data_IF_969937408013
#
_entry.id   IF_969937408013
#
_cell.length_a   1.000
_cell.length_b   1.000
_cell.length_c   1.000
_cell.angle_alpha   90.00
_cell.angle_beta   90.00
_cell.angle_gamma   90.00
#
_symmetry.space_group_name_H-M   'P 1'
#
loop_
_entity.id
_entity.type
_entity.pdbx_description
1 polymer ?
#
# COMPACT_ATOMS: atom_id res chain seq x y z
N UNK A 1 4.47 11.83 21.11
CA UNK A 1 4.35 12.07 22.51
C UNK A 1 3.19 10.47 22.54
N UNK A 2 3.61 9.86 23.77
CA UNK A 2 3.02 8.35 24.03
C UNK A 2 1.60 8.99 24.92
N UNK A 3 0.73 8.10 24.95
CA UNK A 3 -0.57 8.74 25.43
C UNK A 3 -1.15 7.85 25.79
N UNK A 4 -1.30 7.48 27.49
CA UNK A 4 -1.30 6.77 28.64
C UNK A 4 -2.59 7.04 29.08
N UNK A 5 -3.92 6.09 28.48
CA UNK A 5 -5.21 6.16 29.25
C UNK A 5 -5.69 5.08 29.87
N UNK A 6 -5.85 5.79 30.97
CA UNK A 6 -6.77 4.66 31.82
C UNK A 6 -8.24 4.49 31.53
N UNK A 7 -8.62 3.42 32.22
CA UNK A 7 -9.79 3.09 31.09
C UNK A 7 -10.27 1.67 32.54
N UNK A 8 -11.64 1.75 32.14
CA UNK A 8 -12.29 0.31 33.15
C UNK A 8 -11.98 -0.87 32.39
N UNK A 9 -12.31 -2.03 33.44
CA UNK A 9 -11.35 -3.25 32.96
C UNK A 9 -12.69 -4.25 31.45
N UNK A 10 -13.56 -3.34 31.36
CA UNK A 10 -15.09 -3.88 30.67
C UNK A 10 -14.36 -2.94 29.21
N UNK A 11 -13.99 -1.30 29.44
CA UNK A 11 -13.55 -0.39 28.32
C UNK A 11 -12.00 -1.20 27.35
N UNK A 12 -11.42 -1.78 28.68
CA UNK A 12 -9.86 -2.53 27.98
C UNK A 12 -10.23 -3.61 27.47
N UNK A 13 -11.13 -4.93 27.78
CA UNK A 13 -11.93 -5.95 27.14
C UNK A 13 -12.07 -5.93 26.06
N UNK A 14 -13.22 -5.04 26.02
CA UNK A 14 -14.07 -4.48 24.45
C UNK A 14 -12.72 -4.20 23.55
N UNK A 15 -11.55 -3.20 23.60
CA UNK A 15 -10.65 -3.04 23.05
C UNK A 15 -9.79 -3.85 22.37
N UNK A 16 -9.37 -5.07 23.63
CA UNK A 16 -8.72 -6.15 22.86
C UNK A 16 -9.65 -6.74 22.22
N UNK A 17 -10.79 -7.20 22.53
CA UNK A 17 -11.60 -7.99 21.44
C UNK A 17 -11.85 -7.09 19.90
N UNK A 18 -11.67 -6.21 19.74
CA UNK A 18 -11.80 -5.14 18.47
C UNK A 18 -10.55 -5.69 18.19
N UNK A 19 -9.69 -5.29 18.28
CA UNK A 19 -8.18 -5.60 18.04
C UNK A 19 -7.65 -7.06 17.76
N UNK A 20 -8.55 -8.11 18.35
CA UNK A 20 -8.48 -9.22 17.76
C UNK A 20 -9.16 -9.66 16.86
N UNK A 21 -10.42 -9.09 16.59
CA UNK A 21 -11.82 -9.26 15.41
C UNK A 21 -10.40 -8.34 14.39
N UNK A 22 -10.37 -7.45 14.51
CA UNK A 22 -9.52 -6.59 13.25
C UNK A 22 -8.29 -7.12 12.59
N UNK A 23 -7.64 -7.91 13.55
CA UNK A 23 -6.45 -8.96 13.21
C UNK A 23 -7.03 -9.76 12.72
N UNK A 24 -7.87 -10.91 13.00
CA UNK A 24 -8.37 -11.93 12.09
C UNK A 24 -9.10 -11.58 10.90
N UNK A 25 -10.01 -10.50 10.95
CA UNK A 25 -10.22 -9.94 9.89
C UNK A 25 -9.54 -9.63 8.34
N UNK A 26 -8.38 -9.21 9.22
CA UNK A 26 -7.45 -8.37 7.88
C UNK A 26 -6.58 -10.05 8.04
N UNK A 27 -6.38 -10.91 8.39
CA UNK A 27 -5.47 -12.04 7.86
C UNK A 27 -6.63 -12.77 7.11
N UNK A 28 -7.73 -12.55 7.01
CA UNK A 28 -8.94 -13.60 6.04
C UNK A 28 -8.59 -12.69 4.95
N UNK A 29 -8.65 -11.22 4.92
CA UNK A 29 -8.02 -10.74 3.37
C UNK A 29 -7.39 -10.97 2.62
N UNK A 30 -6.13 -10.88 3.17
CA UNK A 30 -4.80 -11.35 2.91
C UNK A 30 -4.40 -12.77 1.97
N UNK A 31 -5.48 -13.72 3.07
CA UNK A 31 -5.37 -14.61 2.27
C UNK A 31 -7.15 -14.94 1.28
N UNK A 32 -7.46 -13.94 0.89
CA UNK A 32 -8.43 -13.88 0.12
C UNK A 32 -7.95 -14.11 -1.70
N UNK A 33 -8.51 -15.19 -2.59
CA UNK A 33 -7.88 -14.45 -3.87
C UNK A 33 -8.76 -13.36 -4.28
N UNK A 34 -7.87 -12.67 -4.55
CA UNK A 34 -8.21 -10.85 -5.30
C UNK A 34 -7.93 -11.04 -6.93
N UNK A 35 -8.78 -10.85 -7.31
CA UNK A 35 -8.85 -10.21 -8.87
C UNK A 35 -8.20 -9.13 -9.20
N UNK A 36 -7.63 -9.27 -9.66
CA UNK A 36 -7.22 -7.80 -11.33
C UNK A 36 -8.12 -6.55 -10.61
N UNK A 37 -9.59 -6.45 -11.15
CA UNK A 37 -10.63 -5.19 -10.57
C UNK A 37 -10.73 -5.33 -9.44
N UNK A 38 -11.09 -6.09 -8.81
CA UNK A 38 -11.04 -5.21 -7.07
C UNK A 38 -10.34 -4.97 -6.88
N UNK A 39 -8.43 -5.06 -7.31
CA UNK A 39 -7.43 -4.26 -6.67
C UNK A 39 -7.14 -2.97 -7.49
N UNK A 40 -7.53 -3.18 -8.59
CA UNK A 40 -7.60 -1.81 -9.48
C UNK A 40 -8.35 -0.60 -8.82
N UNK A 41 -9.89 -1.20 -8.38
CA UNK A 41 -10.93 -0.33 -7.47
C UNK A 41 -10.44 0.58 -6.31
N UNK A 42 -10.09 -0.44 -5.48
CA UNK A 42 -9.65 -0.19 -4.33
C UNK A 42 -8.05 0.42 -4.71
N UNK A 43 -7.11 0.17 -5.13
CA UNK A 43 -5.84 1.14 -5.75
C UNK A 43 -6.57 2.33 -6.24
N UNK A 44 -7.08 2.60 -7.18
CA UNK A 44 -7.52 4.07 -7.64
C UNK A 44 -8.10 4.51 -6.61
N UNK A 45 -8.93 4.25 -5.69
CA UNK A 45 -9.29 4.87 -4.41
C UNK A 45 -8.49 5.49 -3.50
N UNK A 46 -7.57 4.50 -3.10
CA UNK A 46 -5.87 4.45 -2.34
C UNK A 46 -5.35 5.76 -2.92
N UNK A 47 -5.20 5.57 -4.39
CA UNK A 47 -4.46 6.89 -4.89
C UNK A 47 -4.73 8.23 -5.11
N UNK A 48 -5.81 8.27 -5.09
CA UNK A 48 -6.63 9.06 -5.21
C UNK A 48 -6.34 9.80 -3.81
N UNK A 49 -6.70 9.71 -2.89
CA UNK A 49 -6.42 9.81 -1.54
C UNK A 49 -5.41 9.90 -1.06
N UNK A 50 -4.29 9.24 -1.63
CA UNK A 50 -2.88 9.41 -0.49
C UNK A 50 -1.60 10.05 -1.34
N UNK A 51 -1.76 9.47 -2.67
CA UNK A 51 -0.32 9.73 -4.10
C UNK A 51 -0.70 10.45 -4.60
N UNK A 52 -1.80 11.00 -5.47
CA UNK A 52 -2.52 12.06 -6.05
C UNK A 52 -1.34 13.61 -5.94
N UNK A 53 -1.17 14.07 -4.75
CA UNK A 53 -0.99 15.27 -4.45
C UNK A 53 0.18 15.62 -5.01
N UNK A 54 1.35 14.83 -4.79
CA UNK A 54 2.71 14.49 -5.49
C UNK A 54 2.68 13.89 -6.87
N UNK A 55 2.33 12.63 -7.02
CA UNK A 55 2.38 12.10 -8.41
C UNK A 55 1.37 12.08 -9.57
N UNK A 56 0.53 13.32 -9.03
CA UNK A 56 -1.03 13.83 -9.59
C UNK A 56 -1.51 12.60 -10.47
N UNK A 57 -2.70 13.30 -10.78
CA UNK A 57 -3.52 12.80 -11.31
C UNK A 57 -3.17 11.44 -12.14
N UNK A 58 -2.75 11.84 -13.17
CA UNK A 58 -2.10 10.76 -14.20
C UNK A 58 -1.39 10.66 -14.26
N UNK A 59 -0.21 10.50 -12.78
CA UNK A 59 1.06 9.20 -11.96
C UNK A 59 2.29 9.88 -13.31
N UNK A 60 2.06 11.62 -13.66
CA UNK A 60 3.70 11.98 -14.72
C UNK A 60 4.35 12.68 -13.24
N UNK A 61 3.89 12.65 -11.96
CA UNK A 61 4.40 13.69 -11.24
C UNK A 61 4.46 15.04 -11.28
N UNK A 62 5.77 15.59 -11.10
CA UNK A 62 5.96 17.08 -10.80
C UNK A 62 7.83 16.82 -10.91
N UNK A 63 8.35 16.45 -11.85
CA UNK A 63 9.95 16.41 -11.71
C UNK A 63 10.44 18.03 -11.87
N UNK A 64 11.83 17.98 -11.07
CA UNK A 64 12.34 16.78 -10.34
C UNK A 64 12.34 16.36 -9.45
N UNK A 65 11.28 17.33 -8.77
CA UNK A 65 10.63 16.66 -7.00
C UNK A 65 10.31 15.74 -6.77
N UNK A 66 9.12 14.92 -7.90
CA UNK A 66 7.73 14.37 -7.69
C UNK A 66 8.07 13.63 -8.93
N UNK A 67 8.64 12.15 -8.72
CA UNK A 67 8.94 11.31 -10.17
C UNK A 67 7.71 10.88 -10.61
N UNK A 68 7.90 10.87 -12.39
CA UNK A 68 6.50 10.06 -12.80
C UNK A 68 6.63 8.64 -11.92
N UNK A 69 5.12 7.79 -12.25
CA UNK A 69 5.10 6.86 -11.90
C UNK A 69 4.87 5.87 -13.37
N UNK A 70 4.51 6.62 -14.56
CA UNK A 70 4.44 6.57 -15.69
C UNK A 70 5.38 6.17 -16.74
N UNK A 71 5.89 4.91 -17.13
CA UNK A 71 7.15 4.59 -17.93
C UNK A 71 8.57 4.09 -16.84
N UNK A 72 7.82 4.27 -15.58
CA UNK A 72 9.13 4.04 -14.66
C UNK A 72 9.20 2.81 -14.28
N UNK A 73 10.74 2.00 -14.65
CA UNK A 73 10.98 0.86 -14.45
C UNK A 73 10.68 -0.02 -13.46
N UNK A 74 10.95 1.05 -12.63
CA UNK A 74 10.95 0.20 -11.25
C UNK A 74 9.30 0.11 -10.93
N UNK A 75 8.34 1.04 -11.10
CA UNK A 75 6.72 0.95 -11.26
C UNK A 75 6.54 -0.35 -12.31
N UNK A 76 7.03 -0.35 -13.54
CA UNK A 76 6.22 -1.40 -14.69
C UNK A 76 6.66 -2.74 -14.43
N UNK A 77 8.62 -2.81 -13.94
CA UNK A 77 9.24 -4.23 -14.10
C UNK A 77 10.08 -4.54 -12.45
N UNK A 78 10.07 -3.70 -11.64
CA UNK A 78 10.64 -4.45 -10.16
C UNK A 78 10.08 -4.22 -9.14
N UNK A 79 8.70 -5.37 -9.13
CA UNK A 79 7.84 -5.47 -8.09
C UNK A 79 8.17 -5.40 -6.52
N UNK A 80 9.35 -5.92 -6.17
CA UNK A 80 9.80 -5.68 -5.34
C UNK A 80 10.79 -4.77 -4.36
N UNK A 81 11.19 -3.47 -5.44
CA UNK A 81 11.57 -2.60 -5.35
C UNK A 81 10.29 -1.56 -5.17
N UNK A 82 9.26 -1.53 -5.68
CA UNK A 82 7.93 -1.10 -5.84
C UNK A 82 7.21 -1.28 -4.30
N UNK A 83 7.26 -2.82 -3.66
CA UNK A 83 7.07 -2.83 -2.66
C UNK A 83 7.98 -2.32 -1.20
N UNK A 84 8.82 -2.49 -1.63
CA UNK A 84 10.04 -1.90 -0.78
C UNK A 84 9.90 -0.04 -0.33
N UNK A 85 9.91 0.20 -1.68
CA UNK A 85 9.20 1.96 -1.34
C UNK A 85 8.18 2.32 -0.47
N UNK A 86 7.33 1.67 -0.86
CA UNK A 86 5.84 1.98 -0.17
C UNK A 86 6.08 1.52 1.40
N UNK A 87 6.34 0.58 1.39
CA UNK A 87 6.96 0.10 3.19
C UNK A 87 7.92 0.52 3.51
N UNK A 88 8.91 1.41 2.75
CA UNK A 88 9.98 1.61 3.86
C UNK A 88 10.33 3.32 3.50
N UNK A 89 9.24 3.72 2.33
CA UNK A 89 9.72 5.62 2.04
C UNK A 89 11.09 5.10 1.29
N UNK A 90 11.27 6.81 1.06
CA UNK A 90 12.82 6.59 0.11
C UNK A 90 13.62 7.95 1.00
N UNK A 91 14.96 7.33 1.49
CA UNK A 91 15.49 8.01 2.74
C UNK A 91 15.96 9.15 1.55
N UNK A 92 15.87 10.47 2.45
CA UNK A 92 16.11 11.73 1.70
C UNK A 92 15.59 12.29 0.85
N UNK A 93 14.45 11.38 1.06
CA UNK A 93 13.13 12.01 -0.46
C UNK A 93 11.90 12.34 0.46
N UNK A 94 11.10 12.70 -0.67
CA UNK A 94 9.60 13.15 0.33
C UNK A 94 8.80 11.95 0.20
N UNK A 95 9.05 11.06 -0.16
CA UNK A 95 8.40 9.84 0.00
C UNK A 95 8.34 8.96 1.58
N UNK A 96 7.62 9.26 1.81
CA UNK A 96 7.35 8.73 3.25
C UNK A 96 6.98 7.42 3.24
N UNK A 97 7.53 6.49 4.64
CA UNK A 97 6.85 5.03 4.36
C UNK A 97 5.17 5.06 4.91
N UNK A 98 4.56 4.13 4.47
CA UNK A 98 3.20 4.03 4.13
C UNK A 98 2.79 2.44 4.92
N UNK A 99 3.74 1.76 5.85
CA UNK A 99 3.74 0.90 6.22
C UNK A 99 2.54 0.57 7.53
N UNK A 100 2.54 2.11 7.82
CA UNK A 100 1.55 2.19 9.32
C UNK A 100 0.50 2.99 8.83
N UNK A 101 0.43 3.46 7.81
CA UNK A 101 -1.07 4.31 7.04
C UNK A 101 -2.02 3.39 6.77
N UNK A 102 -1.24 2.62 6.01
CA UNK A 102 -2.13 1.80 4.84
C UNK A 102 -2.11 0.09 5.43
N UNK A 103 -3.09 -0.33 5.46
CA UNK A 103 -3.62 -2.09 5.33
C UNK A 103 -2.61 -2.84 4.29
N UNK A 104 -2.54 -3.73 4.29
CA UNK A 104 -1.63 -4.80 3.44
C UNK A 104 -2.70 -5.05 2.01
N UNK A 105 -4.15 -4.57 2.54
CA UNK A 105 -4.81 -4.60 1.04
C UNK A 105 -4.48 -3.15 -0.01
N UNK A 106 -4.46 -1.86 0.80
CA UNK A 106 -4.51 -0.83 0.53
C UNK A 106 -2.99 -0.38 -0.44
N UNK A 107 -1.80 -1.34 -0.03
CA UNK A 107 -0.37 -1.26 -0.44
C UNK A 107 -0.42 -2.45 -1.51
N UNK A 108 -1.15 -3.51 -1.15
CA UNK A 108 -1.38 -4.44 -2.43
C UNK A 108 -1.75 -3.82 -3.57
N UNK A 109 -3.42 -3.12 -3.21
CA UNK A 109 -3.81 -2.54 -4.16
C UNK A 109 -3.15 -1.01 -5.29
N UNK A 110 -2.75 0.23 -4.45
CA UNK A 110 -2.62 0.99 -5.17
C UNK A 110 -0.86 0.43 -5.81
N UNK A 111 0.02 -0.84 -5.47
CA UNK A 111 1.02 -0.79 -6.38
C UNK A 111 0.13 -1.67 -8.00
N UNK A 112 -0.52 -2.52 -7.55
CA UNK A 112 -1.25 -3.08 -8.59
C UNK A 112 -1.94 -1.75 -9.35
N UNK A 113 -2.67 -0.43 -9.09
CA UNK A 113 -3.17 0.24 -9.88
C UNK A 113 -2.26 0.75 -10.22
N UNK A 114 -0.65 1.42 -10.00
CA UNK A 114 0.15 2.05 -10.46
C UNK A 114 0.67 1.32 -11.20
N UNK A 115 0.75 -0.23 -11.08
CA UNK A 115 1.70 -1.00 -12.68
C UNK A 115 0.45 -1.22 -13.72
N UNK A 116 -0.47 -1.16 -13.36
CA UNK A 116 -1.60 -1.50 -14.26
C UNK A 116 -2.30 0.04 -15.29
N UNK A 117 -2.50 0.98 -14.46
CA UNK A 117 -2.67 2.03 -15.13
C UNK A 117 -1.63 3.21 -15.94
N UNK A 118 -2.57 3.88 -16.79
CA UNK A 118 -1.29 4.72 -17.79
C UNK A 118 -0.89 4.20 -19.10
N UNK A 119 -0.97 2.94 -19.31
CA UNK A 119 -0.33 1.92 -20.23
C UNK A 119 1.03 1.36 -19.41
N UNK A 120 1.10 1.55 -17.95
CA UNK A 120 2.50 0.88 -17.86
C UNK A 120 2.18 -0.79 -17.84
N UNK A 121 0.76 -1.08 -17.78
CA UNK A 121 0.76 -2.63 -18.00
C UNK A 121 1.35 -3.13 -19.40
N UNK A 122 0.82 -2.07 -20.25
CA UNK A 122 1.06 -3.12 -22.08
C UNK A 122 2.53 -3.25 -22.01
N UNK A 123 3.68 -2.15 -21.31
CA UNK A 123 5.10 -1.74 -21.00
C UNK A 123 5.76 -2.64 -20.76
N UNK A 124 5.46 -2.73 -19.50
CA UNK A 124 5.69 -3.44 -18.10
C UNK A 124 5.78 -5.04 -17.79
N UNK A 125 5.92 -5.60 -16.97
CA UNK A 125 5.21 -6.95 -16.80
C UNK A 125 4.01 -7.46 -16.49
N UNK A 126 3.08 -6.45 -16.29
CA UNK A 126 1.75 -6.59 -16.40
C UNK A 126 1.61 -7.38 -14.78
N UNK A 127 2.18 -7.80 -14.08
CA UNK A 127 1.82 -8.27 -12.65
C UNK A 127 1.14 -7.62 -11.41
N UNK A 128 0.58 -7.78 -11.04
CA UNK A 128 -0.32 -7.24 -10.11
C UNK A 128 0.49 -7.66 -8.70
N UNK A 129 0.64 -7.16 -7.40
CA UNK A 129 0.56 -7.38 -6.37
C UNK A 129 -0.39 -7.65 -4.90
N UNK A 130 -0.73 -8.93 -4.86
CA UNK A 130 -1.50 -9.34 -4.06
C UNK A 130 -1.32 -8.88 -2.35
N UNK A 131 -2.21 -8.81 -1.28
CA UNK A 131 -2.10 -8.27 -0.03
C UNK A 131 -1.61 -9.45 0.63
N UNK A 132 -1.49 -10.84 0.25
CA UNK A 132 -0.33 -11.84 0.94
C UNK A 132 1.70 -11.84 1.03
N UNK A 133 1.38 -10.81 -0.11
CA UNK A 133 3.10 -10.69 -1.05
C UNK A 133 3.48 -9.29 0.30
N UNK A 134 2.35 -8.49 0.57
CA UNK A 134 2.87 -7.08 1.90
C UNK A 134 3.13 -7.87 2.82
N UNK A 135 1.83 -9.02 3.33
CA UNK A 135 2.31 -9.50 4.86
C UNK A 135 3.41 -9.98 4.66
N UNK A 136 3.79 -10.69 4.04
CA UNK A 136 5.02 -11.66 3.83
C UNK A 136 6.23 -10.78 3.78
N UNK A 137 6.36 -9.88 2.95
CA UNK A 137 7.42 -8.48 3.58
C UNK A 137 7.66 -7.91 4.48
N UNK A 138 6.27 -7.98 5.32
CA UNK A 138 6.30 -6.88 6.86
C UNK A 138 6.75 -8.41 7.93
N UNK A 139 6.50 -9.63 7.44
CA UNK A 139 6.86 -10.47 8.88
C UNK A 139 8.17 -10.97 7.91
N UNK A 140 9.30 -10.77 6.95
CA UNK A 140 10.45 -11.54 6.75
C UNK A 140 11.39 -9.87 7.35
N UNK A 141 10.75 -9.06 7.79
CA UNK A 141 11.63 -7.84 8.74
C UNK A 141 11.30 -7.52 9.93
N UNK A 142 10.92 -8.55 10.85
CA UNK A 142 11.01 -8.72 11.80
C UNK A 142 11.51 -9.96 12.64
#
# INVERSE_FOLDING_TARGET
PIVVKAVSPEEYSTFINDKKVAKIQQALLTEKVWSTSELMEIGEATYQKNCVACHQVGGRGIPPVFPSLVGSEIVMRNKARHIEILMEGVQGAAMASYAEQLTEVEIAAVITYTRQAWGNAETGDGKIVIPKEILDYKNNKL
#
